data_IF_959318076810
#
_entry.id   IF_959318076810
#
_cell.length_a   1.000
_cell.length_b   1.000
_cell.length_c   1.000
_cell.angle_alpha   90.00
_cell.angle_beta   90.00
_cell.angle_gamma   90.00
#
_symmetry.space_group_name_H-M   'P 1'
#
loop_
_entity.id
_entity.type
_entity.pdbx_description
1 polymer ?
#
# COMPACT_ATOMS: atom_id res chain seq x y z
N UNK A 1 -4.08 1.69 7.77
CA UNK A 1 -5.15 2.81 7.81
C UNK A 1 -5.61 3.56 6.23
N UNK A 2 -6.41 3.18 6.27
CA UNK A 2 -7.28 3.46 4.29
C UNK A 2 -8.51 3.89 4.50
N UNK A 3 -8.52 5.38 4.27
CA UNK A 3 -10.32 5.61 3.72
C UNK A 3 -10.33 6.66 3.11
N UNK A 4 -11.37 6.74 2.29
CA UNK A 4 -11.95 7.37 1.16
C UNK A 4 -13.70 8.10 1.93
N UNK A 5 -13.01 9.37 1.35
CA UNK A 5 -14.70 10.12 1.97
C UNK A 5 -15.46 10.16 1.23
N UNK A 6 -15.71 9.58 0.00
CA UNK A 6 -16.77 9.41 -0.80
C UNK A 6 -18.25 8.58 -0.84
N UNK A 7 -17.62 7.76 -0.29
CA UNK A 7 -18.63 6.33 -0.12
C UNK A 7 -18.72 5.74 0.95
N UNK A 8 -17.53 5.58 1.80
CA UNK A 8 -17.51 4.77 2.80
C UNK A 8 -18.07 4.85 3.94
N UNK A 9 -17.93 6.04 4.01
CA UNK A 9 -18.85 6.65 5.50
C UNK A 9 -19.76 6.80 5.97
N UNK A 10 -20.73 5.92 5.41
CA UNK A 10 -22.29 6.25 5.68
C UNK A 10 -22.85 4.90 6.10
N UNK A 11 -22.35 4.50 7.57
CA UNK A 11 -22.40 3.74 7.95
C UNK A 11 -22.38 1.90 7.04
N UNK A 12 -21.82 2.06 6.06
CA UNK A 12 -21.30 1.23 4.95
C UNK A 12 -20.43 -0.17 5.59
N UNK A 13 -20.69 -1.53 5.91
CA UNK A 13 -19.65 -2.51 6.55
C UNK A 13 -18.97 -2.17 5.16
N UNK A 14 -18.37 -1.39 4.64
CA UNK A 14 -17.02 -1.65 3.80
C UNK A 14 -15.81 -0.74 4.44
N UNK A 15 -15.76 -0.62 5.60
CA UNK A 15 -14.75 0.23 5.77
C UNK A 15 -14.41 -1.02 6.99
N UNK A 16 -14.82 -2.07 6.91
CA UNK A 16 -14.66 -3.11 7.95
C UNK A 16 -13.74 -3.96 6.94
N UNK A 17 -13.92 -3.57 4.92
CA UNK A 17 -12.67 -3.94 4.43
C UNK A 17 -11.37 -3.54 3.89
N UNK A 18 -11.89 -1.96 4.86
CA UNK A 18 -10.64 -1.27 4.42
C UNK A 18 -9.75 -1.25 5.07
N UNK A 19 -9.74 -1.23 7.08
CA UNK A 19 -9.03 -0.63 7.78
C UNK A 19 -8.98 -2.12 8.37
N UNK A 20 -7.46 -2.55 9.03
CA UNK A 20 -7.45 -3.45 10.22
C UNK A 20 -8.94 -3.36 11.47
N UNK A 21 -9.44 -3.91 11.67
CA UNK A 21 -10.11 -3.77 12.70
C UNK A 21 -9.66 -3.49 14.23
N UNK A 22 -10.05 -2.83 14.95
CA UNK A 22 -9.78 -2.12 16.17
C UNK A 22 -9.66 -3.42 17.17
N UNK A 23 -10.42 -4.88 17.14
CA UNK A 23 -10.62 -5.68 18.43
C UNK A 23 -9.23 -6.43 18.06
N UNK A 24 -9.04 -6.82 16.79
CA UNK A 24 -7.62 -7.67 16.35
C UNK A 24 -6.39 -6.85 16.80
N UNK A 25 -6.18 -5.60 16.86
CA UNK A 25 -5.08 -4.83 17.11
C UNK A 25 -5.39 -4.82 18.68
N UNK A 26 -6.23 -4.65 19.44
CA UNK A 26 -6.18 -5.01 20.72
C UNK A 26 -5.95 -6.95 21.22
N UNK A 27 -6.51 -7.91 20.50
CA UNK A 27 -6.16 -9.13 21.11
C UNK A 27 -4.37 -8.85 20.88
N UNK A 28 -3.72 -8.16 19.53
CA UNK A 28 -2.46 -8.32 19.66
C UNK A 28 -1.71 -7.92 20.61
N UNK A 29 -2.42 -6.08 21.31
CA UNK A 29 -1.87 -5.24 21.72
C UNK A 29 -1.60 -6.17 23.35
N UNK A 30 -2.74 -7.19 23.54
CA UNK A 30 -2.75 -7.78 24.94
C UNK A 30 -1.56 -8.45 24.75
N UNK A 31 -0.91 -9.48 24.15
CA UNK A 31 0.08 -10.52 24.10
C UNK A 31 0.89 -9.86 24.04
N UNK A 32 1.44 -8.44 23.21
CA UNK A 32 2.66 -7.33 23.13
C UNK A 32 2.60 -6.89 24.83
N UNK A 33 1.66 -6.54 25.49
CA UNK A 33 1.94 -6.14 26.64
C UNK A 33 2.85 -7.07 28.16
N UNK A 34 2.09 -8.07 27.59
CA UNK A 34 2.33 -9.86 28.32
C UNK A 34 3.96 -10.26 28.01
N UNK A 35 4.17 -9.95 26.61
CA UNK A 35 5.64 -10.36 26.11
C UNK A 35 7.01 -9.05 26.89
N UNK A 36 6.67 -7.78 27.00
CA UNK A 36 7.16 -6.66 27.81
C UNK A 36 7.20 -6.58 28.56
N UNK A 37 6.36 -7.06 29.94
CA UNK A 37 6.59 -7.27 31.30
C UNK A 37 6.55 -6.16 31.65
N UNK A 38 6.41 -5.08 30.84
CA UNK A 38 6.49 -3.80 31.88
C UNK A 38 7.95 -3.18 31.11
N UNK A 39 8.57 -3.28 30.60
CA UNK A 39 9.60 -3.25 29.96
C UNK A 39 9.72 -2.53 28.09
N UNK A 40 10.05 -1.96 27.68
CA UNK A 40 9.64 -1.22 26.43
C UNK A 40 9.08 -0.21 26.01
N UNK A 41 8.65 -0.33 24.66
CA UNK A 41 7.52 0.77 24.14
C UNK A 41 6.74 0.39 23.02
N UNK A 42 5.28 0.51 22.48
CA UNK A 42 5.06 0.34 21.74
C UNK A 42 4.51 1.39 20.94
N UNK A 43 4.62 1.20 19.90
CA UNK A 43 4.22 2.30 18.85
C UNK A 43 3.11 1.77 17.94
N UNK A 44 2.36 2.39 17.60
CA UNK A 44 0.82 1.93 16.70
C UNK A 44 0.97 3.01 15.76
N UNK A 45 1.42 3.09 14.40
CA UNK A 45 1.27 3.52 13.37
C UNK A 45 1.05 3.17 12.65
N UNK A 46 0.56 4.52 11.10
CA UNK A 46 0.89 4.13 9.69
C UNK A 46 0.55 5.31 8.92
N UNK A 47 1.05 5.42 7.69
CA UNK A 47 1.15 6.38 6.66
C UNK A 47 -0.06 5.95 5.52
N UNK A 48 -0.76 6.65 6.17
CA UNK A 48 -2.14 6.64 5.39
C UNK A 48 -1.90 7.32 4.31
N UNK A 49 -3.04 7.23 3.06
CA UNK A 49 -3.11 8.63 2.04
C UNK A 49 -3.42 9.44 2.81
N UNK A 50 -2.74 10.71 1.66
CA UNK A 50 -2.64 11.66 2.46
C UNK A 50 -3.64 12.80 2.50
N UNK A 51 -4.90 12.25 2.05
CA UNK A 51 -6.30 12.93 2.22
C UNK A 51 -6.94 12.35 3.22
N UNK A 52 -6.57 11.56 3.82
CA UNK A 52 -6.97 10.32 5.33
C UNK A 52 -7.42 11.35 6.33
N UNK A 53 -8.23 11.53 6.78
CA UNK A 53 -8.56 12.21 8.15
C UNK A 53 -8.65 10.99 9.19
N UNK A 54 -7.35 11.13 9.86
CA UNK A 54 -7.66 10.03 10.45
C UNK A 54 -8.34 10.30 12.23
N UNK A 55 -8.91 11.02 12.67
CA UNK A 55 -9.86 11.26 13.56
C UNK A 55 -10.98 11.02 13.32
N UNK A 56 -11.34 11.32 11.93
CA UNK A 56 -13.23 10.50 11.28
C UNK A 56 -12.89 8.91 11.27
N UNK A 57 -11.50 8.75 10.42
CA UNK A 57 -11.20 7.26 10.75
C UNK A 57 -11.24 6.36 11.77
N UNK A 58 -10.90 6.70 12.96
CA UNK A 58 -10.59 6.29 14.25
C UNK A 58 -11.85 6.09 14.67
N UNK A 59 -12.24 6.82 14.68
CA UNK A 59 -14.34 7.20 15.17
C UNK A 59 -15.18 6.07 14.46
N UNK A 60 -14.98 6.44 12.82
CA UNK A 60 -15.92 5.38 12.25
C UNK A 60 -15.32 3.76 12.62
N UNK A 61 -14.52 3.28 12.52
CA UNK A 61 -13.80 2.14 12.43
C UNK A 61 -13.29 1.82 14.12
N UNK A 62 -14.06 2.52 15.03
CA UNK A 62 -14.17 2.21 16.17
C UNK A 62 -12.91 2.26 17.41
N UNK A 63 -12.00 2.93 16.84
CA UNK A 63 -10.53 3.05 17.43
C UNK A 63 -10.77 3.64 18.86
N UNK A 64 -11.30 4.74 18.68
CA UNK A 64 -11.74 5.42 20.07
C UNK A 64 -11.90 4.54 21.17
N UNK A 65 -12.31 3.60 20.72
CA UNK A 65 -12.75 2.65 21.53
C UNK A 65 -11.82 1.63 22.41
N UNK A 66 -10.68 1.20 21.45
CA UNK A 66 -9.20 0.73 21.49
C UNK A 66 -8.97 1.62 22.50
N UNK A 67 -8.23 3.10 22.00
CA UNK A 67 -7.87 3.96 22.86
C UNK A 67 -8.41 4.66 24.46
N UNK A 68 -9.48 4.59 24.23
CA UNK A 68 -10.07 4.86 25.88
C UNK A 68 -9.78 3.20 27.02
N UNK A 69 -9.83 1.79 26.00
CA UNK A 69 -9.41 0.88 27.04
C UNK A 69 -7.97 0.43 27.24
N UNK A 70 -7.08 1.67 26.44
CA UNK A 70 -5.71 1.61 26.10
C UNK A 70 -4.71 2.71 27.64
N UNK A 71 -5.78 4.02 27.62
CA UNK A 71 -6.08 4.51 28.62
C UNK A 71 -5.87 4.33 29.60
N UNK A 72 -7.45 3.63 29.72
CA UNK A 72 -8.05 2.64 30.68
C UNK A 72 -7.31 2.26 31.98
N UNK A 73 -6.27 1.28 30.97
CA UNK A 73 -5.45 0.28 31.72
C UNK A 73 -4.33 0.65 31.79
N UNK A 74 -3.88 1.89 31.70
CA UNK A 74 -2.52 2.31 32.00
C UNK A 74 -1.60 1.97 31.13
N UNK A 75 -2.10 1.16 29.38
CA UNK A 75 -1.13 0.98 28.46
C UNK A 75 -0.16 1.88 27.97
N UNK A 76 0.94 2.12 28.16
CA UNK A 76 1.37 2.94 27.31
C UNK A 76 1.45 2.76 25.84
N UNK A 77 1.13 3.33 24.81
CA UNK A 77 1.30 3.16 23.67
C UNK A 77 1.04 4.94 22.63
N UNK A 78 2.06 4.93 21.52
CA UNK A 78 2.87 6.05 21.12
C UNK A 78 1.85 5.69 19.80
N UNK A 79 0.70 6.46 20.21
CA UNK A 79 -0.24 6.57 18.38
C UNK A 79 0.39 7.74 16.93
N UNK A 80 0.68 7.33 16.31
CA UNK A 80 1.64 8.25 15.17
C UNK A 80 1.20 7.81 13.99
N UNK A 81 0.81 9.39 13.25
CA UNK A 81 0.83 9.23 11.98
C UNK A 81 1.78 9.40 11.68
N UNK A 82 2.58 8.41 10.52
CA UNK A 82 3.69 8.38 9.92
C UNK A 82 3.80 9.42 8.78
N UNK A 83 2.81 10.22 8.19
CA UNK A 83 3.07 10.94 7.28
C UNK A 83 3.85 12.31 7.24
N UNK A 84 4.48 12.92 6.60
CA UNK A 84 5.29 14.17 6.77
C UNK A 84 3.60 15.50 6.65
N UNK A 85 2.75 14.73 5.57
CA UNK A 85 1.38 16.02 5.31
C UNK A 85 0.37 14.85 5.23
N UNK A 86 -0.43 15.79 5.87
CA UNK A 86 -1.86 15.57 5.74
C UNK A 86 -2.37 16.46 4.52
N UNK A 87 -3.22 16.20 4.07
CA UNK A 87 -4.35 17.31 3.30
C UNK A 87 -5.67 17.20 3.10
N UNK A 88 -6.26 18.52 2.73
CA UNK A 88 -8.21 18.07 2.82
C UNK A 88 -8.43 17.94 1.03
N UNK A 89 -9.32 17.46 0.77
CA UNK A 89 -10.15 17.00 -0.45
C UNK A 89 -11.05 18.20 -0.42
N UNK A 90 -11.28 19.35 -1.11
CA UNK A 90 -12.27 19.78 -1.16
C UNK A 90 -12.97 19.63 -3.08
N UNK A 91 -13.85 18.59 -2.69
CA UNK A 91 -14.75 17.97 -4.25
C UNK A 91 -13.64 17.41 -5.32
N UNK A 92 -12.62 16.15 -5.06
CA UNK A 92 -11.63 15.88 -5.47
C UNK A 92 -10.45 16.54 -5.77
N UNK A 93 -10.30 17.45 -4.96
CA UNK A 93 -8.89 18.35 -5.44
C UNK A 93 -8.38 18.82 -4.07
N UNK A 94 -7.22 18.03 -3.91
CA UNK A 94 -6.47 18.26 -2.66
C UNK A 94 -6.24 19.84 -2.25
N UNK A 95 -6.86 20.28 -1.39
CA UNK A 95 -6.33 21.66 -1.10
C UNK A 95 -4.99 21.97 -0.69
N UNK A 96 -5.04 22.46 0.66
CA UNK A 96 -3.49 22.76 1.40
C UNK A 96 -2.81 21.70 1.85
N UNK A 97 -1.62 21.34 2.20
CA UNK A 97 -0.31 20.51 2.38
C UNK A 97 -0.57 21.13 3.92
N UNK A 98 -1.39 20.71 4.80
CA UNK A 98 -0.45 20.44 6.38
C UNK A 98 0.64 19.56 7.04
N UNK A 99 1.88 20.20 7.28
CA UNK A 99 2.97 19.50 8.50
C UNK A 99 2.05 19.08 9.18
N UNK A 100 2.57 17.70 9.60
CA UNK A 100 2.21 16.62 10.88
C UNK A 100 3.10 16.65 11.62
N UNK A 101 2.74 17.20 12.84
CA UNK A 101 3.56 17.36 14.19
C UNK A 101 3.72 15.87 14.72
N UNK A 102 4.62 15.16 14.54
CA UNK A 102 4.53 13.96 14.72
C UNK A 102 5.72 13.93 15.56
N UNK A 103 6.03 12.74 16.56
CA UNK A 103 7.56 12.43 18.03
C UNK A 103 8.88 12.07 17.09
N UNK A 104 7.98 11.55 15.78
CA UNK A 104 9.36 10.90 15.05
C UNK A 104 9.67 11.20 13.89
N UNK A 105 10.74 11.63 13.16
CA UNK A 105 11.02 12.40 12.28
C UNK A 105 11.43 11.03 10.98
N UNK A 106 12.18 11.66 10.11
CA UNK A 106 12.32 10.75 9.11
C UNK A 106 13.69 10.39 8.71
N UNK A 107 14.22 9.06 8.13
CA UNK A 107 15.57 8.42 7.59
C UNK A 107 15.12 8.42 6.42
N UNK A 108 16.26 8.86 5.45
CA UNK A 108 16.23 8.42 3.87
C UNK A 108 17.07 7.49 4.17
N UNK A 109 16.54 6.08 3.05
CA UNK A 109 17.14 5.24 2.61
C UNK A 109 17.78 5.30 1.34
N UNK A 110 18.90 5.23 1.11
CA UNK A 110 19.18 5.07 -0.55
C UNK A 110 19.59 3.38 -0.53
N UNK A 111 18.73 2.92 -1.47
CA UNK A 111 19.25 1.78 -2.38
C UNK A 111 20.28 1.72 -3.26
N UNK A 112 19.95 2.91 -3.97
CA UNK A 112 21.27 2.93 -5.10
C UNK A 112 20.60 2.00 -6.22
N UNK A 113 22.30 1.01 -6.52
CA UNK A 113 21.84 -0.06 -7.76
C UNK A 113 21.29 -1.27 -7.10
N UNK A 114 21.02 -1.16 -5.53
CA UNK A 114 20.37 -2.26 -4.97
C UNK A 114 18.84 -1.64 -5.05
N UNK A 115 18.06 -0.79 -5.59
CA UNK A 115 16.78 -0.89 -5.96
C UNK A 115 16.46 -1.30 -7.06
N UNK A 116 15.24 -2.54 -7.14
CA UNK A 116 14.72 -2.74 -8.47
C UNK A 116 14.31 -2.46 -9.14
N UNK A 117 14.19 -0.53 -8.95
CA UNK A 117 13.55 0.60 -9.90
C UNK A 117 15.60 0.44 -10.64
N UNK A 118 16.80 0.24 -10.21
CA UNK A 118 18.00 0.53 -10.77
C UNK A 118 17.93 -0.45 -12.30
N UNK A 119 17.55 -1.41 -12.42
CA UNK A 119 17.35 -1.83 -13.68
C UNK A 119 16.45 -1.39 -15.12
N UNK A 120 15.68 -0.20 -14.44
CA UNK A 120 15.22 0.80 -15.42
C UNK A 120 16.25 2.24 -15.37
N UNK A 121 17.10 2.35 -15.17
CA UNK A 121 18.04 3.46 -15.26
C UNK A 121 18.45 3.41 -16.80
N UNK A 122 18.73 3.00 -17.64
CA UNK A 122 18.78 3.15 -19.13
C UNK A 122 17.56 3.45 -20.00
N UNK A 123 16.14 3.37 -19.46
CA UNK A 123 15.25 3.57 -20.19
C UNK A 123 14.70 5.10 -19.73
N UNK A 124 15.58 5.74 -18.85
CA UNK A 124 15.18 7.01 -18.25
C UNK A 124 13.83 7.29 -18.14
N UNK A 125 13.15 6.60 -17.02
CA UNK A 125 11.69 6.66 -16.62
C UNK A 125 11.32 7.47 -15.72
N UNK A 126 10.50 8.74 -15.97
CA UNK A 126 9.98 9.46 -15.41
C UNK A 126 9.13 8.94 -14.53
N UNK A 127 9.46 8.89 -13.10
CA UNK A 127 8.30 8.10 -12.14
C UNK A 127 7.85 9.24 -11.59
N UNK A 128 5.72 8.52 -10.99
CA UNK A 128 4.97 9.92 -10.48
C UNK A 128 4.36 8.86 -9.29
N UNK A 129 3.97 9.58 -8.33
CA UNK A 129 2.80 9.20 -7.61
C UNK A 129 1.60 10.05 -8.04
N UNK A 130 0.67 9.09 -7.69
CA UNK A 130 -0.76 9.62 -7.59
C UNK A 130 -1.18 10.93 -7.07
N UNK A 131 -1.75 12.03 -7.28
CA UNK A 131 -1.93 13.44 -6.74
C UNK A 131 -0.68 14.03 -6.08
N UNK A 132 0.69 13.80 -6.57
CA UNK A 132 2.01 14.92 -6.18
C UNK A 132 2.56 15.25 -7.70
N UNK A 133 3.64 16.27 -7.89
CA UNK A 133 4.14 16.58 -8.44
C UNK A 133 5.58 15.63 -8.49
N UNK A 134 5.53 15.39 -10.03
CA UNK A 134 6.55 14.33 -10.69
C UNK A 134 7.84 14.76 -9.65
N UNK A 135 8.35 16.12 -10.58
CA UNK A 135 9.46 16.96 -9.73
C UNK A 135 9.93 16.44 -8.52
N UNK A 136 9.15 16.52 -7.55
CA UNK A 136 9.50 16.12 -6.23
C UNK A 136 9.29 14.49 -5.80
N UNK A 137 9.15 13.51 -6.80
CA UNK A 137 9.43 12.14 -7.08
C UNK A 137 10.83 11.87 -7.79
N UNK A 138 11.25 13.03 -8.18
CA UNK A 138 12.46 12.63 -8.95
C UNK A 138 13.60 13.18 -8.23
N UNK A 139 13.32 13.75 -7.39
CA UNK A 139 14.46 14.08 -5.81
C UNK A 139 14.80 12.94 -5.37
N UNK A 140 14.06 11.82 -5.53
CA UNK A 140 14.02 10.12 -4.82
C UNK A 140 14.57 9.42 -5.67
N UNK A 141 13.74 9.34 -6.93
CA UNK A 141 14.44 8.56 -7.87
C UNK A 141 14.57 9.15 -9.34
N UNK A 142 15.89 9.04 -9.80
CA UNK A 142 16.35 9.83 -10.87
C UNK A 142 17.68 8.20 -11.42
N UNK A 143 18.34 8.53 -12.63
CA UNK A 143 19.30 7.57 -12.45
C UNK A 143 20.71 7.67 -11.37
N UNK A 144 20.43 6.14 -11.12
CA UNK A 144 21.19 6.17 -10.06
C UNK A 144 21.20 6.36 -8.48
N UNK A 145 19.65 7.03 -8.34
CA UNK A 145 19.35 7.18 -7.07
C UNK A 145 17.66 6.61 -6.91
N UNK A 146 17.69 6.14 -5.97
CA UNK A 146 16.53 5.35 -5.52
C UNK A 146 16.71 5.89 -4.41
N UNK A 147 15.84 6.57 -3.81
CA UNK A 147 15.70 6.75 -2.33
C UNK A 147 13.97 6.56 -2.00
N UNK A 148 14.29 6.42 -0.62
CA UNK A 148 12.95 5.75 0.32
C UNK A 148 12.92 7.24 1.58
N UNK A 149 12.10 8.03 1.87
CA UNK A 149 12.21 8.62 3.12
C UNK A 149 10.91 8.10 4.45
N UNK A 150 11.59 7.10 5.12
CA UNK A 150 10.57 6.39 5.80
C UNK A 150 10.79 7.20 7.44
N UNK A 151 9.56 6.69 8.27
CA UNK A 151 9.21 6.92 9.19
C UNK A 151 10.14 6.41 10.28
N UNK A 152 11.06 7.25 11.04
CA UNK A 152 12.31 6.73 11.85
C UNK A 152 11.81 5.25 13.10
N UNK A 153 10.47 5.86 13.45
CA UNK A 153 9.92 4.78 14.25
C UNK A 153 9.89 3.48 14.25
N UNK A 154 10.20 3.32 12.61
CA UNK A 154 9.90 1.90 11.84
C UNK A 154 11.56 1.18 12.55
N UNK A 155 12.08 2.09 12.06
CA UNK A 155 13.87 1.70 12.05
C UNK A 155 13.89 1.98 13.03
N UNK A 156 13.67 2.16 14.47
CA UNK A 156 14.02 2.53 15.51
C UNK A 156 13.07 0.86 16.44
N UNK A 157 12.57 0.22 15.45
CA UNK A 157 12.10 -0.79 16.77
C UNK A 157 12.61 -2.00 16.30
N UNK A 158 13.09 -2.92 17.41
CA UNK A 158 13.34 -4.08 17.39
C UNK A 158 12.71 -4.79 17.00
N UNK A 159 10.89 -5.28 17.06
CA UNK A 159 10.02 -5.99 16.38
C UNK A 159 9.01 -5.15 15.61
N UNK A 160 8.71 -5.31 14.30
CA UNK A 160 7.43 -4.62 13.63
C UNK A 160 6.56 -5.67 13.61
N UNK A 161 5.65 -5.72 14.20
CA UNK A 161 4.22 -6.29 13.92
C UNK A 161 3.08 -6.06 13.11
N UNK A 162 3.44 -6.49 11.63
CA UNK A 162 2.26 -5.93 10.38
C UNK A 162 1.46 -6.42 10.57
N UNK A 163 0.06 -5.73 10.52
CA UNK A 163 -1.19 -6.20 10.52
C UNK A 163 -1.64 -5.46 9.18
N UNK A 164 -1.36 -6.53 8.56
CA UNK A 164 -2.30 -6.41 7.03
C UNK A 164 -4.25 -6.14 6.78
N UNK A 165 -4.47 -5.66 5.79
CA UNK A 165 -5.90 -5.95 5.86
C UNK A 165 -6.02 -6.27 4.26
N UNK A 166 -6.06 -7.64 3.67
CA UNK A 166 -5.84 -8.18 2.60
C UNK A 166 -6.93 -7.40 1.97
N UNK A 167 -6.73 -7.15 0.35
CA UNK A 167 -7.82 -6.72 -0.44
C UNK A 167 -7.49 -7.04 -2.03
N UNK A 168 -8.17 -7.24 -2.86
CA UNK A 168 -7.84 -6.54 -4.37
C UNK A 168 -7.33 -5.29 -4.72
N UNK A 169 -5.89 -4.97 -5.62
CA UNK A 169 -5.51 -3.81 -5.81
C UNK A 169 -5.38 -3.14 -7.21
N UNK A 170 -5.89 -2.30 -7.62
CA UNK A 170 -6.10 -2.23 -8.95
C UNK A 170 -4.46 -1.63 -9.79
N UNK A 171 -3.29 -1.10 -9.07
CA UNK A 171 -2.08 -1.25 -9.61
C UNK A 171 -1.15 -2.66 -9.31
N UNK A 172 -1.21 -3.21 -8.21
CA UNK A 172 -0.49 -4.28 -7.71
C UNK A 172 -1.16 -5.76 -7.34
N UNK A 173 -2.26 -5.93 -8.20
CA UNK A 173 -2.92 -6.84 -8.25
C UNK A 173 -3.45 -7.48 -6.74
N UNK A 174 -2.98 -7.58 -5.74
CA UNK A 174 -3.36 -7.48 -4.41
C UNK A 174 -2.78 -6.41 -3.36
N UNK A 175 -3.31 -6.28 -2.03
CA UNK A 175 -2.42 -6.21 -0.71
C UNK A 175 -2.78 -7.27 0.31
N UNK A 176 -1.23 -7.45 0.49
CA UNK A 176 -0.77 -8.20 1.41
C UNK A 176 0.02 -7.50 2.37
N UNK A 177 0.58 -8.61 3.29
CA UNK A 177 1.75 -8.15 4.02
C UNK A 177 3.10 -7.03 3.57
N UNK A 178 3.23 -7.02 2.29
CA UNK A 178 4.51 -6.91 1.73
C UNK A 178 4.09 -5.00 1.12
N UNK A 179 2.55 -5.17 0.49
CA UNK A 179 2.19 -3.91 0.20
C UNK A 179 1.69 -2.94 1.63
N UNK A 180 1.96 -3.50 2.79
CA UNK A 180 1.19 -2.87 3.96
C UNK A 180 2.34 -2.02 4.34
N UNK A 181 3.58 -2.41 3.85
CA UNK A 181 5.02 -1.66 4.24
C UNK A 181 5.05 -0.27 3.13
N UNK A 182 4.23 -0.04 2.20
CA UNK A 182 3.68 1.15 1.72
C UNK A 182 3.51 2.64 3.30
N UNK A 183 2.66 1.75 4.28
CA UNK A 183 2.33 2.79 5.66
C UNK A 183 3.41 2.97 6.39
N UNK A 184 4.86 2.75 6.01
CA UNK A 184 5.81 3.14 6.94
C UNK A 184 6.27 5.15 6.18
N UNK A 185 5.95 4.34 5.00
CA UNK A 185 6.42 6.25 3.83
C UNK A 185 6.29 7.47 5.02
N UNK A 186 7.29 8.33 5.16
CA UNK A 186 7.06 9.45 5.83
C UNK A 186 6.92 10.74 4.85
N UNK A 187 7.50 10.76 3.76
CA UNK A 187 7.12 11.48 2.48
C UNK A 187 6.88 10.55 1.57
N UNK A 188 5.59 10.78 1.16
CA UNK A 188 4.53 10.07 -0.07
C UNK A 188 5.42 10.36 -1.60
N UNK A 189 5.95 11.68 -2.01
CA UNK A 189 6.31 11.74 -2.99
C UNK A 189 7.89 10.56 -3.49
N UNK A 190 8.16 10.03 -2.24
CA UNK A 190 9.62 8.72 -2.29
C UNK A 190 9.02 7.61 -3.21
N UNK A 191 7.50 7.20 -3.31
CA UNK A 191 6.64 6.12 -3.64
C UNK A 191 6.27 6.20 -5.00
N UNK A 192 7.51 5.74 -6.19
CA UNK A 192 6.98 5.40 -7.30
C UNK A 192 6.12 4.78 -7.42
N UNK A 193 4.87 5.08 -8.17
CA UNK A 193 3.60 4.36 -8.87
C UNK A 193 3.67 4.04 -9.88
N UNK A 194 3.74 5.15 -11.12
CA UNK A 194 3.92 4.33 -12.19
C UNK A 194 5.11 5.28 -13.05
N UNK A 195 5.64 5.35 -14.15
CA UNK A 195 6.49 5.89 -14.93
C UNK A 195 5.76 6.00 -16.10
N UNK A 196 5.72 7.54 -16.03
CA UNK A 196 5.31 8.51 -17.11
C UNK A 196 5.55 8.05 -18.66
N UNK A 197 4.29 7.86 -19.14
CA UNK A 197 4.82 6.90 -21.11
C UNK A 197 3.51 5.44 -21.36
N UNK A 198 4.49 4.88 -22.60
CA UNK A 198 3.51 3.81 -22.58
C UNK A 198 4.62 2.49 -22.65
N UNK A 199 3.90 1.57 -22.42
CA UNK A 199 5.41 0.19 -22.49
C UNK A 199 5.63 -0.14 -23.71
N UNK A 200 4.45 0.02 -24.83
CA UNK A 200 4.92 -0.22 -26.18
C UNK A 200 6.49 0.89 -26.75
N UNK A 201 6.07 2.24 -26.33
CA UNK A 201 7.44 3.14 -26.78
C UNK A 201 8.60 2.51 -26.11
N UNK A 202 8.40 1.66 -24.97
CA UNK A 202 9.28 1.46 -24.00
C UNK A 202 9.27 3.05 -22.65
N UNK A 203 8.81 4.41 -23.27
CA UNK A 203 9.04 5.45 -22.26
C UNK A 203 8.58 5.56 -20.77
N UNK A 204 7.34 4.49 -20.38
CA UNK A 204 6.78 4.09 -19.23
C UNK A 204 6.24 2.91 -19.15
N UNK A 205 4.76 2.81 -17.96
CA UNK A 205 4.17 1.86 -17.87
C UNK A 205 2.65 2.69 -17.47
N UNK A 206 3.22 3.82 -17.85
CA UNK A 206 1.41 4.35 -17.15
C UNK A 206 0.18 3.86 -17.85
N UNK A 207 0.50 3.44 -19.33
CA UNK A 207 -0.63 2.49 -20.16
C UNK A 207 0.03 1.46 -20.97
N UNK A 208 -0.84 0.84 -21.87
CA UNK A 208 -0.15 -0.12 -22.40
C UNK A 208 0.39 0.24 -24.04
N UNK A 209 -0.49 1.15 -24.77
CA UNK A 209 -0.05 1.47 -26.25
C UNK A 209 -0.18 2.92 -26.25
N UNK A 210 1.00 2.94 -26.89
CA UNK A 210 0.87 5.10 -27.20
C UNK A 210 -0.58 5.32 -27.39
N UNK A 211 -0.92 6.32 -26.83
CA UNK A 211 -1.99 7.17 -27.23
C UNK A 211 -1.91 8.75 -26.77
N UNK A 212 -2.65 9.27 -27.89
CA UNK A 212 -2.12 10.89 -27.71
C UNK A 212 -3.47 11.34 -26.58
N UNK A 213 -4.56 10.41 -26.38
CA UNK A 213 -5.63 10.84 -25.81
C UNK A 213 -4.91 10.98 -23.92
N UNK A 214 -4.31 9.93 -23.71
CA UNK A 214 -3.78 9.59 -22.41
C UNK A 214 -2.46 10.32 -22.54
N UNK A 215 -1.67 11.10 -23.30
CA UNK A 215 -0.95 11.75 -22.51
C UNK A 215 -1.44 13.00 -22.79
N UNK A 216 -1.99 13.54 -22.65
CA UNK A 216 -2.70 14.87 -22.61
C UNK A 216 -3.62 14.78 -21.39
N UNK A 217 -4.27 13.36 -20.88
CA UNK A 217 -4.68 13.24 -19.64
C UNK A 217 -3.40 13.52 -18.56
N UNK A 218 -2.45 12.50 -19.00
CA UNK A 218 -1.29 12.19 -17.97
C UNK A 218 -0.65 14.18 -18.07
N UNK A 219 -0.49 14.89 -18.71
CA UNK A 219 -0.29 16.28 -19.08
C UNK A 219 -1.27 17.38 -17.89
N UNK A 220 -2.18 16.86 -18.15
CA UNK A 220 -3.44 17.57 -17.23
C UNK A 220 -3.32 17.35 -16.40
N UNK A 221 -3.51 16.02 -15.28
CA UNK A 221 -3.49 15.43 -14.35
C UNK A 221 -1.82 15.78 -13.69
N UNK A 222 -0.99 16.15 -14.23
CA UNK A 222 -0.22 16.96 -13.86
C UNK A 222 -0.15 18.35 -13.35
N UNK A 223 -0.47 18.87 -14.34
CA UNK A 223 -0.78 20.33 -13.97
C UNK A 223 -1.68 20.51 -13.21
N UNK A 224 -3.03 19.72 -12.95
CA UNK A 224 -4.28 19.91 -12.06
C UNK A 224 -3.04 19.56 -10.49
N UNK A 225 -2.14 18.98 -10.18
CA UNK A 225 -1.51 18.72 -9.38
C UNK A 225 -1.09 19.74 -9.25
N UNK A 226 0.12 20.31 -9.38
CA UNK A 226 0.77 21.69 -9.66
C UNK A 226 0.24 22.68 -9.05
N UNK A 227 -1.71 22.95 -9.66
CA UNK A 227 -2.25 24.09 -9.54
C UNK A 227 -3.10 23.99 -7.75
N UNK A 228 -3.05 22.39 -7.39
CA UNK A 228 -3.64 22.27 -6.17
C UNK A 228 -2.99 22.61 -5.13
N UNK A 229 -1.67 22.04 -5.25
CA UNK A 229 -0.62 22.47 -4.30
C UNK A 229 -0.35 23.88 -4.11
N UNK A 230 -0.26 24.85 -4.97
CA UNK A 230 -0.27 25.94 -5.65
C UNK A 230 -1.38 26.62 -4.89
N UNK A 231 -2.35 26.43 -4.33
CA UNK A 231 -3.79 26.71 -4.06
C UNK A 231 -4.34 27.42 -5.00
N UNK A 232 -4.15 27.21 -6.19
CA UNK A 232 -4.86 27.89 -7.17
C UNK A 232 -6.15 26.61 -7.76
N UNK A 233 -6.92 26.84 -6.78
CA UNK A 233 -8.11 25.75 -6.70
C UNK A 233 -9.37 25.72 -7.82
N UNK A 234 -9.35 26.92 -8.36
CA UNK A 234 -10.34 26.95 -9.64
C UNK A 234 -9.34 26.20 -11.08
N UNK A 235 -8.33 26.65 -10.71
CA UNK A 235 -7.60 26.21 -11.62
C UNK A 235 -7.75 24.78 -12.14
N UNK A 236 -7.19 23.94 -10.91
CA UNK A 236 -7.15 23.01 -10.37
C UNK A 236 -8.56 22.16 -10.75
N UNK A 237 -9.61 22.22 -10.49
CA UNK A 237 -11.29 22.13 -10.51
C UNK A 237 -11.67 22.03 -12.19
N UNK A 238 -11.15 23.14 -12.78
CA UNK A 238 -11.34 23.09 -14.09
C UNK A 238 -10.25 22.25 -15.08
N UNK A 239 -9.18 21.84 -14.40
CA UNK A 239 -8.45 20.94 -15.17
C UNK A 239 -8.81 19.10 -14.97
N UNK A 240 -9.18 19.19 -13.64
CA UNK A 240 -9.98 17.46 -13.03
C UNK A 240 -11.31 17.44 -13.97
N UNK A 241 -12.42 18.19 -14.02
CA UNK A 241 -13.09 18.55 -14.81
C UNK A 241 -12.94 17.59 -16.40
N UNK A 242 -12.01 18.44 -17.00
CA UNK A 242 -11.19 18.70 -18.55
C UNK A 242 -10.73 16.86 -18.13
N UNK A 243 -9.92 16.31 -17.35
CA UNK A 243 -9.22 15.06 -17.71
C UNK A 243 -10.57 14.52 -17.41
N UNK A 244 -12.01 14.43 -16.62
CA UNK A 244 -12.62 13.60 -16.97
C UNK A 244 -13.33 13.29 -18.34
N UNK A 245 -13.51 14.50 -18.11
CA UNK A 245 -14.32 14.42 -19.55
C UNK A 245 -13.64 14.03 -20.93
N UNK A 246 -12.31 13.98 -20.88
CA UNK A 246 -11.15 13.27 -21.89
C UNK A 246 -11.43 11.45 -21.51
N UNK A 247 -11.71 11.40 -20.25
CA UNK A 247 -11.27 9.89 -19.77
C UNK A 247 -12.52 9.38 -20.30
N UNK A 248 -13.94 9.77 -20.31
CA UNK A 248 -15.16 9.61 -20.64
C UNK A 248 -14.90 9.56 -22.51
N UNK A 249 -14.44 10.03 -23.08
CA UNK A 249 -14.50 9.94 -24.89
C UNK A 249 -13.78 9.17 -25.34
N UNK A 250 -12.19 8.96 -24.35
CA UNK A 250 -11.73 7.36 -24.61
C UNK A 250 -12.23 6.79 -24.12
N UNK A 251 -13.32 6.07 -23.09
CA UNK A 251 -13.88 5.03 -23.12
C UNK A 251 -15.04 4.77 -23.77
N UNK A 252 -15.34 5.85 -24.51
CA UNK A 252 -16.49 5.72 -25.49
C UNK A 252 -16.07 5.46 -26.53
N UNK A 253 -14.91 6.28 -27.47
CA UNK A 253 -14.21 5.87 -28.64
C UNK A 253 -13.03 4.70 -28.58
N UNK A 254 -12.67 4.45 -27.79
CA UNK A 254 -11.53 3.55 -28.09
C UNK A 254 -11.85 2.33 -27.00
N UNK A 255 -12.73 2.33 -26.47
CA UNK A 255 -13.11 1.18 -25.66
C UNK A 255 -12.23 0.85 -24.33
N UNK A 256 -11.17 1.77 -23.89
CA UNK A 256 -10.27 1.49 -22.73
C UNK A 256 -10.66 2.43 -21.63
N UNK A 257 -10.89 1.39 -20.91
CA UNK A 257 -11.24 1.86 -19.82
C UNK A 257 -10.06 1.53 -18.76
N UNK A 258 -9.19 1.74 -18.71
CA UNK A 258 -8.17 1.71 -17.93
C UNK A 258 -7.40 3.16 -17.51
N UNK A 259 -7.63 3.73 -16.30
CA UNK A 259 -6.94 4.49 -15.86
C UNK A 259 -5.58 5.00 -15.88
N UNK A 260 -5.06 5.92 -15.96
CA UNK A 260 -3.77 6.59 -15.90
C UNK A 260 -3.04 5.30 -14.91
N UNK A 261 -2.06 4.64 -15.70
CA UNK A 261 -1.66 3.70 -14.10
C UNK A 261 -1.60 2.54 -13.28
N UNK A 262 -3.32 2.47 -13.55
CA UNK A 262 -4.14 1.21 -12.94
C UNK A 262 -5.00 -0.15 -13.80
N UNK A 263 -3.41 -0.23 -14.26
CA UNK A 263 -3.46 -1.61 -14.90
C UNK A 263 -2.70 -2.99 -14.25
N UNK A 264 -2.97 -3.85 -15.03
CA UNK A 264 -1.88 -5.11 -14.57
C UNK A 264 -0.72 -5.03 -14.90
N UNK A 265 -0.61 -4.03 -16.11
CA UNK A 265 0.48 -3.95 -16.59
C UNK A 265 1.88 -3.00 -16.12
N UNK A 266 1.41 -2.55 -15.02
CA UNK A 266 2.18 -1.62 -14.38
C UNK A 266 3.34 -2.02 -13.77
N UNK A 267 4.55 -1.74 -13.88
CA UNK A 267 6.07 -2.86 -13.60
C UNK A 267 6.25 -1.54 -12.54
N UNK A 268 5.97 -0.68 -12.20
CA UNK A 268 6.62 0.62 -10.81
C UNK A 268 6.05 0.14 -9.73
N UNK A 269 4.85 -0.38 -9.33
CA UNK A 269 4.44 -0.38 -8.08
C UNK A 269 4.91 -1.43 -7.15
N UNK A 270 5.09 -2.24 -8.15
CA UNK A 270 5.46 -3.94 -7.30
C UNK A 270 7.07 -3.98 -6.56
N UNK A 271 8.07 -3.14 -8.18
CA UNK A 271 9.52 -2.40 -7.34
C UNK A 271 9.58 -1.73 -6.16
N UNK A 272 8.40 -0.75 -6.22
CA UNK A 272 8.44 -0.23 -4.81
C UNK A 272 8.29 -0.79 -3.33
N UNK A 273 6.90 -1.59 -3.89
CA UNK A 273 6.67 -2.65 -2.44
C UNK A 273 7.95 -4.21 -2.15
N UNK A 274 8.74 -4.76 -3.34
CA UNK A 274 9.80 -5.39 -2.97
C UNK A 274 10.79 -4.05 -2.18
N UNK A 275 11.32 -2.80 -2.47
CA UNK A 275 12.01 -1.94 -2.16
C UNK A 275 12.03 -1.77 -0.64
N UNK A 276 10.90 -1.35 -0.11
CA UNK A 276 10.30 -1.14 1.13
C UNK A 276 10.44 -2.26 1.99
N UNK A 277 10.26 -3.64 1.25
CA UNK A 277 10.31 -4.86 2.42
C UNK A 277 11.78 -5.12 2.42
N UNK A 278 12.79 -4.61 1.93
CA UNK A 278 14.17 -4.96 1.35
C UNK A 278 14.41 -3.90 2.79
N UNK A 279 14.05 -2.34 2.79
CA UNK A 279 14.50 -1.14 3.85
C UNK A 279 13.65 -2.13 5.16
N UNK A 280 12.40 -2.33 5.45
CA UNK A 280 12.31 -2.45 6.23
C UNK A 280 13.05 -3.38 6.89
N UNK A 281 13.61 -4.89 6.67
CA UNK A 281 13.90 -6.03 7.05
C UNK A 281 16.12 -5.39 7.47
N UNK A 282 16.39 -4.71 6.63
CA UNK A 282 17.47 -4.37 6.37
C UNK A 282 18.42 -3.07 6.67
N UNK A 283 17.83 -2.05 6.83
CA UNK A 283 18.02 -0.75 7.08
C UNK A 283 18.12 -0.49 8.69
N UNK A 284 19.09 0.02 8.98
CA UNK A 284 19.83 0.03 10.58
C UNK A 284 18.92 1.43 11.05
N UNK A 285 18.99 1.80 12.40
CA UNK A 285 18.27 2.88 12.49
C UNK A 285 19.44 4.55 12.01
N UNK A 286 20.08 4.44 11.77
CA UNK A 286 20.42 5.79 11.06
C UNK A 286 20.06 5.56 9.00
N UNK A 287 19.62 4.46 8.61
CA UNK A 287 19.12 4.49 7.56
C UNK A 287 19.76 3.73 6.18
N UNK A 288 20.73 2.67 6.87
CA UNK A 288 21.60 2.03 6.31
C UNK A 288 21.15 0.85 5.98
N UNK A 289 21.72 0.37 4.50
CA UNK A 289 21.25 -0.83 4.27
C UNK A 289 22.48 -2.03 5.19
N UNK A 290 21.85 -2.75 5.48
CA UNK A 290 23.00 -4.02 6.34
C UNK A 290 22.84 -5.64 5.61
N UNK A 291 23.70 -6.33 6.12
CA UNK A 291 23.87 -7.72 5.18
C UNK A 291 23.06 -8.40 5.82
N UNK A 292 22.76 -8.09 7.54
CA UNK A 292 22.00 -9.30 8.51
C UNK A 292 20.62 -8.32 8.57
N UNK A 293 19.58 -8.99 8.74
CA UNK A 293 18.26 -8.54 9.55
C UNK A 293 18.38 -7.58 10.42
N UNK A 294 17.98 -6.38 10.36
CA UNK A 294 17.73 -5.23 11.54
C UNK A 294 16.87 -5.22 13.09
N UNK A 295 15.81 -6.53 12.68
CA UNK A 295 14.12 -6.72 13.34
C UNK A 295 13.69 -8.00 12.98
N UNK A 296 12.88 -8.30 13.42
CA UNK A 296 12.23 -9.30 13.59
C UNK A 296 10.79 -8.71 13.15
N UNK A 297 9.95 -9.47 12.06
CA UNK A 297 8.73 -8.93 11.47
C UNK A 297 8.03 -10.02 11.51
N UNK A 298 7.12 -9.96 12.18
CA UNK A 298 5.62 -10.75 12.32
C UNK A 298 4.47 -10.22 11.48
N UNK A 299 3.73 -11.34 10.69
CA UNK A 299 2.68 -10.71 9.69
C UNK A 299 1.63 -11.50 10.18
N UNK A 300 0.41 -10.42 10.49
CA UNK A 300 -1.02 -10.91 10.97
C UNK A 300 -1.71 -10.30 10.27
N UNK A 301 -2.24 -11.22 9.52
CA UNK A 301 -3.61 -10.50 8.10
C UNK A 301 -4.71 -10.68 9.22
N UNK A 302 -5.29 -9.50 9.04
CA UNK A 302 -6.90 -9.43 9.46
C UNK A 302 -8.18 -10.01 7.59
N UNK A 303 -8.09 -11.12 8.10
CA UNK A 303 -8.86 -11.55 7.13
C UNK A 303 -10.28 -12.25 7.16
N UNK A 304 -10.68 -11.87 8.76
CA UNK A 304 -12.00 -11.80 8.67
C UNK A 304 -13.18 -11.39 8.16
N UNK A 305 -13.12 -10.20 7.63
CA UNK A 305 -13.58 -9.56 6.71
C UNK A 305 -12.56 -9.10 5.87
N UNK A 306 -12.20 -9.09 4.11
CA UNK A 306 -11.47 -8.85 3.10
C UNK A 306 -11.92 -7.87 2.23
N UNK A 307 -11.68 -7.27 1.70
CA UNK A 307 -11.68 -6.35 0.19
C UNK A 307 -11.58 -7.34 -1.19
N UNK A 308 -12.50 -6.84 -2.00
CA UNK A 308 -12.80 -7.66 -3.65
C UNK A 308 -12.96 -6.94 -4.49
N UNK A 309 -12.97 -6.75 -5.93
CA UNK A 309 -13.33 -5.97 -6.60
C UNK A 309 -12.51 -4.62 -6.34
N UNK A 310 -13.18 -3.24 -6.47
CA UNK A 310 -12.70 -2.18 -6.93
C UNK A 310 -11.58 -1.46 -5.60
N UNK A 311 -10.52 -2.33 -5.25
CA UNK A 311 -9.60 -1.96 -4.32
C UNK A 311 -8.33 -1.20 -5.07
N UNK A 312 -8.09 -0.20 -3.81
CA UNK A 312 -7.84 -0.43 -2.39
C UNK A 312 -9.09 0.30 -1.78
N UNK A 313 -9.11 1.29 -2.45
CA UNK A 313 -10.18 2.06 -2.02
C UNK A 313 -11.63 2.27 -2.16
N UNK A 314 -12.33 1.15 -2.98
CA UNK A 314 -13.19 0.65 -3.01
C UNK A 314 -13.74 0.12 -3.27
N UNK A 315 -13.29 -1.20 -2.23
CA UNK A 315 -14.00 -2.67 -2.33
C UNK A 315 -14.89 -2.90 -1.61
N UNK A 316 -15.41 -4.62 -2.10
CA UNK A 316 -16.62 -4.95 -2.03
C UNK A 316 -16.12 -5.92 -0.72
N UNK A 317 -17.43 -6.01 0.62
CA UNK A 317 -16.86 -6.84 1.58
C UNK A 317 -16.50 -8.41 1.37
N UNK A 318 -15.46 -9.10 1.81
CA UNK A 318 -15.29 -10.34 1.45
C UNK A 318 -15.13 -11.03 2.74
N UNK A 319 -16.23 -11.58 3.25
CA UNK A 319 -16.03 -12.60 4.57
C UNK A 319 -15.13 -13.61 4.51
N UNK A 320 -14.44 -14.30 5.23
CA UNK A 320 -13.18 -15.45 5.33
C UNK A 320 -13.40 -15.61 6.81
N UNK A 321 -13.49 -15.00 7.35
CA UNK A 321 -13.13 -15.61 9.18
C UNK A 321 -11.95 -15.83 8.95
N UNK A 322 -10.90 -15.53 9.06
CA UNK A 322 -9.83 -15.95 9.95
C UNK A 322 -8.86 -15.29 9.68
N UNK A 323 -7.89 -15.64 10.49
CA UNK A 323 -6.87 -14.32 10.97
C UNK A 323 -5.44 -15.45 10.18
N UNK A 324 -4.53 -14.77 9.85
CA UNK A 324 -3.33 -15.77 8.94
C UNK A 324 -1.96 -15.12 10.01
N UNK A 325 -0.98 -15.70 9.90
CA UNK A 325 -0.17 -15.12 11.02
C UNK A 325 1.28 -15.93 9.95
N UNK A 326 2.42 -15.09 10.02
CA UNK A 326 3.75 -15.30 9.32
C UNK A 326 4.62 -14.83 9.88
N UNK A 327 6.39 -14.89 9.89
CA UNK A 327 7.25 -14.50 10.35
C UNK A 327 7.62 -14.15 9.09
N UNK A 328 7.33 -14.65 7.88
CA UNK A 328 7.87 -14.38 6.51
C UNK A 328 7.02 -13.78 5.22
N UNK A 329 7.34 -12.38 5.13
CA UNK A 329 6.08 -11.65 4.63
C UNK A 329 5.89 -12.22 2.72
N UNK A 330 6.69 -12.90 2.30
CA UNK A 330 6.97 -13.94 1.17
C UNK A 330 6.00 -14.64 1.19
N UNK A 331 6.05 -15.41 1.97
CA UNK A 331 5.30 -17.06 2.13
C UNK A 331 3.54 -16.44 3.17
N UNK A 332 3.77 -15.14 3.57
CA UNK A 332 2.25 -14.65 3.96
C UNK A 332 1.79 -14.42 2.62
N UNK A 333 2.22 -13.57 1.51
CA UNK A 333 1.55 -13.47 0.37
C UNK A 333 1.48 -13.82 -0.71
N UNK A 334 2.51 -15.17 -1.06
CA UNK A 334 2.39 -16.48 -1.73
C UNK A 334 0.91 -17.12 -1.10
N UNK A 335 0.63 -17.25 0.01
CA UNK A 335 -0.42 -18.23 0.69
C UNK A 335 -1.45 -17.50 0.65
N UNK A 336 -1.43 -15.76 0.60
CA UNK A 336 -2.61 -15.04 0.64
C UNK A 336 -2.94 -15.17 -0.70
N UNK A 337 -2.16 -15.26 -2.00
CA UNK A 337 -2.42 -15.40 -3.17
C UNK A 337 -3.49 -16.48 -3.68
N UNK A 338 -3.29 -17.40 -2.97
CA UNK A 338 -3.52 -19.04 -3.35
C UNK A 338 -5.09 -19.00 -2.25
N UNK A 339 -4.91 -18.14 -1.25
CA UNK A 339 -6.34 -18.41 -0.58
C UNK A 339 -7.59 -17.60 -1.53
N UNK A 340 -7.08 -16.20 -1.74
CA UNK A 340 -7.33 -15.63 -2.93
C UNK A 340 -7.89 -16.33 -3.92
N UNK A 341 -7.27 -17.07 -4.58
CA UNK A 341 -7.46 -18.15 -6.05
C UNK A 341 -6.94 -16.86 -7.10
N UNK A 342 -6.09 -16.13 -6.95
CA UNK A 342 -5.59 -15.37 -8.12
C UNK A 342 -4.58 -15.94 -8.60
N UNK A 343 -4.49 -15.75 -9.82
CA UNK A 343 -2.97 -16.77 -10.31
C UNK A 343 -1.31 -15.74 -9.96
N UNK A 344 -0.69 -16.61 -9.30
CA UNK A 344 0.07 -15.86 -8.53
C UNK A 344 1.55 -15.57 -9.71
N UNK A 345 1.43 -16.12 -11.03
CA UNK A 345 2.14 -15.71 -12.11
C UNK A 345 1.56 -14.12 -13.09
N UNK A 346 0.58 -13.75 -12.24
CA UNK A 346 0.05 -12.47 -12.80
C UNK A 346 0.01 -11.51 -12.29
N UNK A 347 0.46 -11.83 -10.57
CA UNK A 347 0.59 -10.84 -9.42
C UNK A 347 2.23 -10.47 -9.36
N UNK A 348 2.72 -9.02 -10.16
CA UNK A 348 4.32 -8.90 -10.34
C UNK A 348 5.20 -9.18 -9.34
N UNK A 349 4.71 -8.98 -8.16
CA UNK A 349 4.99 -9.10 -6.94
C UNK A 349 5.87 -10.15 -6.42
N UNK A 350 4.59 -11.13 -6.77
CA UNK A 350 4.47 -12.64 -6.50
C UNK A 350 5.37 -13.44 -7.41
N UNK A 351 5.35 -13.12 -8.35
CA UNK A 351 5.74 -13.65 -9.44
C UNK A 351 7.56 -13.17 -9.11
N UNK A 352 7.99 -12.38 -8.89
CA UNK A 352 9.27 -11.97 -8.33
C UNK A 352 9.40 -12.57 -7.18
N UNK A 353 8.78 -12.85 -6.03
CA UNK A 353 9.25 -13.54 -4.64
C UNK A 353 9.40 -15.52 -4.86
N UNK A 354 8.51 -15.65 -6.22
CA UNK A 354 8.39 -17.29 -6.61
C UNK A 354 10.34 -17.78 -8.09
N UNK A 355 10.32 -16.56 -8.52
CA UNK A 355 11.14 -16.57 -9.01
C UNK A 355 13.06 -16.40 -8.29
N UNK A 356 12.73 -15.58 -7.54
CA UNK A 356 13.67 -14.81 -6.36
C UNK A 356 13.99 -16.14 -5.08
N UNK A 357 13.02 -16.38 -4.83
CA UNK A 357 12.77 -17.33 -3.59
C UNK A 357 12.01 -18.44 -3.59
N UNK A 358 12.53 -19.65 -4.04
CA UNK A 358 11.77 -20.79 -4.50
C UNK A 358 11.54 -21.46 -2.80
N UNK A 359 11.73 -21.40 -1.83
CA UNK A 359 11.71 -21.76 -0.81
C UNK A 359 10.05 -21.64 -0.44
N UNK A 360 9.00 -20.43 -0.64
CA UNK A 360 8.09 -20.05 -0.47
C UNK A 360 7.35 -21.26 -0.94
N UNK A 361 7.64 -22.04 -1.74
CA UNK A 361 6.83 -23.29 -2.64
C UNK A 361 7.18 -24.44 -1.48
N UNK A 362 7.49 -24.34 -0.37
CA UNK A 362 7.87 -25.27 0.44
C UNK A 362 7.08 -25.11 1.51
N UNK A 363 6.00 -24.19 1.54
CA UNK A 363 5.28 -23.30 3.15
C UNK A 363 4.68 -24.47 3.56
N UNK A 364 4.62 -24.62 4.86
CA UNK A 364 3.38 -25.34 5.20
C UNK A 364 2.27 -24.48 6.63
N UNK A 365 1.17 -25.20 6.13
CA UNK A 365 0.20 -24.50 6.70
C UNK A 365 -0.14 -24.99 8.47
N UNK A 366 -0.09 -24.30 9.24
CA UNK A 366 -0.47 -24.85 10.57
C UNK A 366 -2.18 -24.25 10.88
N UNK A 367 -3.04 -24.93 10.68
CA UNK A 367 -4.56 -24.79 11.23
C UNK A 367 -5.34 -25.31 12.41
N UNK A 368 -6.53 -24.60 12.84
CA UNK A 368 -6.94 -24.93 13.28
C UNK A 368 -8.22 -25.75 12.41
N UNK A 369 -8.13 -25.58 11.62
CA UNK A 369 -9.36 -26.26 10.54
C UNK A 369 -7.99 -27.87 9.81
N UNK A 370 -8.47 -28.27 10.08
CA UNK A 370 -7.95 -30.06 9.72
C UNK A 370 -7.47 -30.48 8.67
N UNK A 371 -8.39 -29.82 7.67
CA UNK A 371 -8.75 -30.34 6.29
C UNK A 371 -7.51 -29.53 5.82
N UNK A 372 -7.10 -28.23 6.21
CA UNK A 372 -5.87 -28.27 5.50
C UNK A 372 -4.20 -27.59 5.86
N UNK A 373 -4.67 -27.91 7.61
CA UNK A 373 -3.73 -28.51 8.77
C UNK A 373 -2.49 -29.10 7.97
N UNK A 374 -0.77 -28.88 8.57
CA UNK A 374 0.32 -29.84 8.28
C UNK A 374 0.05 -29.99 6.21
N UNK A 375 -0.21 -29.40 5.81
CA UNK A 375 0.13 -29.27 4.01
C UNK A 375 0.66 -28.20 3.59
N UNK A 376 1.25 -28.44 2.34
CA UNK A 376 1.91 -27.68 1.72
C UNK A 376 0.88 -26.69 1.33
N UNK A 377 1.34 -25.43 1.21
CA UNK A 377 0.25 -24.54 0.20
C UNK A 377 -0.12 -24.51 -1.12
N UNK A 378 0.69 -24.94 -2.11
CA UNK A 378 0.97 -25.65 -3.08
C UNK A 378 -0.24 -26.63 -3.00
N UNK A 379 0.03 -27.53 -2.09
CA UNK A 379 -1.07 -29.00 -2.43
C UNK A 379 -2.63 -28.47 -1.89
N UNK A 380 -2.85 -27.48 -0.70
CA UNK A 380 -4.13 -27.19 -0.77
C UNK A 380 -5.34 -26.74 -1.13
N UNK A 381 -6.27 -27.46 -1.17
CA UNK A 381 -7.45 -26.71 -2.34
C UNK A 381 -8.14 -25.83 -1.53
N UNK A 382 -8.75 -24.54 -1.58
CA UNK A 382 -8.85 -23.23 -1.01
C UNK A 382 -10.90 -23.74 -1.31
N UNK A 383 -11.43 -23.49 -0.47
CA UNK A 383 -12.92 -23.51 -0.44
C UNK A 383 -13.56 -22.40 -2.07
N UNK A 384 -13.80 -22.41 -2.91
CA UNK A 384 -14.52 -21.77 -3.70
C UNK A 384 -15.15 -20.44 -3.73
N UNK A 385 -15.72 -20.61 -2.01
CA UNK A 385 -16.17 -19.59 -1.95
C UNK A 385 -15.53 -18.31 -1.17
N UNK A 386 -14.11 -18.72 -1.01
CA UNK A 386 -13.29 -17.32 -1.03
C UNK A 386 -12.38 -17.37 -1.88
N UNK A 387 -12.31 -17.72 -3.39
CA UNK A 387 -12.19 -17.07 -4.62
C UNK A 387 -12.47 -15.33 -4.04
N UNK A 388 -11.56 -14.37 -4.92
CA UNK A 388 -11.74 -13.12 -4.71
C UNK A 388 -12.08 -13.05 -6.31
N UNK A 389 -13.11 -11.74 -6.29
CA UNK A 389 -13.23 -11.26 -7.73
C UNK A 389 -12.49 -9.76 -7.89
N UNK A 390 -11.59 -10.10 -9.00
CA UNK A 390 -9.98 -9.20 -9.08
C UNK A 390 -10.75 -8.30 -9.31
N UNK A 391 -9.85 -7.03 -9.32
CA UNK A 391 -10.27 -5.41 -9.84
C UNK A 391 -10.59 -5.76 -11.23
N UNK A 392 -11.38 -4.55 -11.96
CA UNK A 392 -11.81 -4.51 -13.39
C UNK A 392 -11.28 -4.23 -14.36
N UNK A 393 -9.74 -3.61 -13.31
CA UNK A 393 -8.72 -3.90 -14.32
C UNK A 393 -7.61 -4.64 -14.61
N UNK A 394 -8.15 -6.04 -13.72
CA UNK A 394 -6.97 -7.14 -13.86
C UNK A 394 -7.99 -8.16 -14.64
N UNK A 395 -8.96 -8.07 -14.81
CA UNK A 395 -10.12 -8.68 -15.75
C UNK A 395 -9.90 -8.46 -16.96
N UNK A 396 -9.20 -9.39 -17.92
CA UNK A 396 -9.13 -9.88 -19.02
C UNK A 396 -10.61 -9.82 -19.87
#
# INVERSE_FOLDING_TARGET
WVSHKNKVYRGDPSLTCLVTHPSLVRAILDYVVIALKGEGMIILGDAPMQGTDLDEMFELAGYNQLFSFINRNGITVDICDFRKYKCVFHKGVSNELTLIDSPYKSKVVDLGSNSLHAENDKKEYVYKVSDYDYNLTKNYHDKGIHRYEINEAVLLADVVINIPKPKTHRLAGITGAMKNFVGITYEKASLPHRAIGDKESGTGDAYDKKSILKMYMEYIDNRQTICSVKGRIVMAKLLDFLKKSLYILGVLFSGDKYRIGSWYGNDTIWRTVVDLNHIVRYANKEGNICDLPQREILNIGDMIICGEKEGPVGPSPKPLGIIMMSDDMFIFDYTLSKIMQMECHEIPHIRFILDQYGYVLNAFIHSNNKEISDKKVSDVRFPKKWRFEAHSCWKN
#
